data_IF_682049491033
#
_entry.id   IF_682049491033
#
_cell.length_a   1.000
_cell.length_b   1.000
_cell.length_c   1.000
_cell.angle_alpha   90.00
_cell.angle_beta   90.00
_cell.angle_gamma   90.00
#
_symmetry.space_group_name_H-M   'P 1'
#
loop_
_entity.id
_entity.type
_entity.pdbx_description
1 polymer ?
#
# COMPACT_ATOMS: atom_id res chain seq x y z
N UNK A 1 -6.06 11.70 38.78
CA UNK A 1 -4.68 12.46 37.85
C UNK A 1 -4.89 12.93 36.82
N UNK A 2 -4.86 14.36 36.62
CA UNK A 2 -5.20 14.63 35.40
C UNK A 2 -3.71 15.14 34.46
N UNK A 3 -3.80 13.91 33.54
CA UNK A 3 -2.35 14.44 32.53
C UNK A 3 -2.51 16.18 31.90
N UNK A 4 -1.81 16.56 32.33
CA UNK A 4 -1.83 18.18 30.97
C UNK A 4 -1.46 17.72 30.03
N UNK A 5 -2.07 18.47 28.90
CA UNK A 5 -1.82 17.77 27.48
C UNK A 5 -0.98 18.90 27.08
N UNK A 6 0.35 18.56 26.85
CA UNK A 6 1.56 19.93 26.39
C UNK A 6 1.40 19.60 25.16
N UNK A 7 0.89 21.34 24.68
CA UNK A 7 0.65 21.55 22.88
C UNK A 7 2.03 22.08 22.77
N UNK A 8 3.19 21.07 21.84
CA UNK A 8 4.67 21.61 21.27
C UNK A 8 3.93 22.84 20.58
N UNK A 9 4.05 23.92 20.23
CA UNK A 9 4.44 25.20 19.46
C UNK A 9 5.43 25.44 19.03
N UNK A 10 5.62 24.23 18.08
CA UNK A 10 7.33 24.17 16.98
C UNK A 10 6.44 24.22 15.57
N UNK A 11 7.13 24.10 15.11
CA UNK A 11 6.89 24.17 13.37
C UNK A 11 6.67 22.55 13.00
N UNK A 12 5.69 22.38 13.15
CA UNK A 12 5.51 21.19 12.31
C UNK A 12 5.83 20.26 10.96
N UNK A 13 6.88 19.50 11.40
CA UNK A 13 7.44 19.11 10.16
C UNK A 13 6.51 18.30 8.88
N UNK A 14 6.48 18.21 8.30
CA UNK A 14 5.96 17.31 6.89
C UNK A 14 6.05 16.00 7.37
N UNK A 15 6.81 15.22 8.19
CA UNK A 15 6.94 14.47 8.71
C UNK A 15 5.74 13.85 10.16
N UNK A 16 5.56 14.75 10.74
CA UNK A 16 4.79 15.05 11.73
C UNK A 16 2.95 15.37 10.93
N UNK A 17 3.27 15.93 10.01
CA UNK A 17 1.59 16.44 9.40
C UNK A 17 1.31 15.38 8.73
N UNK A 18 1.79 14.52 7.92
CA UNK A 18 1.55 13.15 7.36
C UNK A 18 1.33 12.26 8.32
N UNK A 19 1.15 12.11 9.75
CA UNK A 19 1.06 11.27 10.34
C UNK A 19 -0.15 11.50 11.94
N UNK A 20 -0.47 12.99 10.98
CA UNK A 20 -2.13 13.15 11.47
C UNK A 20 -3.18 12.86 10.30
N UNK A 21 -4.29 12.93 11.34
CA UNK A 21 -5.86 11.86 10.75
C UNK A 21 -6.21 13.03 9.64
N UNK A 22 -5.50 14.22 9.90
CA UNK A 22 -6.36 14.89 8.50
C UNK A 22 -5.22 15.20 7.22
N UNK A 23 -4.21 14.79 7.65
CA UNK A 23 -3.45 14.48 5.88
C UNK A 23 -4.04 13.36 5.51
N UNK A 24 -4.26 11.96 6.29
CA UNK A 24 -4.89 11.07 5.79
C UNK A 24 -6.13 11.31 4.93
N UNK A 25 -6.99 12.35 5.69
CA UNK A 25 -8.14 12.85 5.00
C UNK A 25 -8.42 12.77 3.67
N UNK A 26 -7.04 13.69 3.01
CA UNK A 26 -6.64 14.65 1.93
C UNK A 26 -6.49 13.06 0.69
N UNK A 27 -5.65 12.47 1.16
CA UNK A 27 -5.13 11.27 0.79
C UNK A 27 -6.17 10.40 0.63
N UNK A 28 -6.96 10.16 1.16
CA UNK A 28 -8.10 9.16 1.11
C UNK A 28 -9.48 9.86 0.18
N UNK A 29 -9.70 10.71 0.04
CA UNK A 29 -10.46 12.38 -0.78
C UNK A 29 -9.78 11.74 -1.98
N UNK A 30 -8.16 11.77 -2.41
CA UNK A 30 -8.39 11.70 -3.78
C UNK A 30 -8.20 10.43 -4.05
N UNK A 31 -8.22 9.48 -3.41
CA UNK A 31 -8.23 7.75 -3.38
C UNK A 31 -9.64 7.64 -4.19
N UNK A 32 -10.65 8.48 -3.52
CA UNK A 32 -11.82 7.77 -3.17
C UNK A 32 -12.26 8.68 -4.91
N UNK A 33 -11.45 9.69 -5.10
CA UNK A 33 -11.80 10.66 -6.71
C UNK A 33 -11.65 9.60 -7.84
N UNK A 34 -10.60 9.02 -7.52
CA UNK A 34 -9.44 7.60 -8.66
C UNK A 34 -10.26 6.74 -8.54
N UNK A 35 -10.51 6.36 -7.72
CA UNK A 35 -11.46 4.85 -7.53
C UNK A 35 -12.92 4.79 -8.51
N UNK A 36 -13.69 6.38 -8.04
CA UNK A 36 -14.99 6.80 -8.94
C UNK A 36 -14.13 6.98 -10.28
N UNK A 37 -13.71 7.78 -10.99
CA UNK A 37 -13.09 7.65 -12.09
C UNK A 37 -12.64 6.62 -12.37
N UNK A 38 -12.37 5.51 -12.32
CA UNK A 38 -11.89 4.16 -12.80
C UNK A 38 -12.89 3.64 -13.29
N UNK A 39 -14.35 3.61 -12.16
CA UNK A 39 -15.12 2.86 -12.16
C UNK A 39 -16.01 3.55 -13.39
N UNK A 40 -16.12 4.92 -13.73
CA UNK A 40 -16.78 5.99 -14.80
C UNK A 40 -16.09 5.61 -15.96
N UNK A 41 -15.42 5.18 -16.04
CA UNK A 41 -14.41 4.62 -17.24
C UNK A 41 -14.77 3.21 -17.78
N UNK A 42 -15.66 2.88 -17.10
CA UNK A 42 -15.77 0.98 -17.33
C UNK A 42 -14.99 0.25 -16.93
N UNK A 43 -13.95 0.19 -16.27
CA UNK A 43 -13.03 -0.34 -14.96
C UNK A 43 -13.84 -1.27 -14.18
N UNK A 44 -13.52 -2.02 -13.38
CA UNK A 44 -14.14 -3.28 -13.08
C UNK A 44 -13.15 -3.76 -11.84
N UNK A 45 -13.44 -4.06 -10.45
CA UNK A 45 -13.20 -4.43 -9.70
C UNK A 45 -12.84 -6.00 -9.38
N UNK A 46 -12.00 -6.43 -9.44
CA UNK A 46 -11.85 -8.09 -9.53
C UNK A 46 -11.65 -8.81 -8.33
N UNK A 47 -12.41 -9.58 -7.63
CA UNK A 47 -11.76 -10.15 -6.76
C UNK A 47 -11.18 -11.38 -6.64
N UNK A 48 -9.67 -11.20 -6.34
CA UNK A 48 -8.63 -11.98 -6.42
C UNK A 48 -8.75 -12.79 -5.18
N UNK A 49 -8.88 -14.28 -5.54
CA UNK A 49 -8.93 -15.42 -3.97
C UNK A 49 -7.30 -15.45 -3.42
N UNK A 50 -7.52 -15.69 -2.03
CA UNK A 50 -6.38 -16.17 -1.28
C UNK A 50 -5.25 -17.27 -1.82
N UNK A 51 -4.23 -16.69 -2.10
CA UNK A 51 -3.27 -17.63 -2.65
C UNK A 51 -2.86 -18.05 -4.64
N UNK A 52 -3.65 -17.00 -4.94
CA UNK A 52 -3.50 -16.65 -5.84
C UNK A 52 -2.26 -16.13 -6.40
N UNK A 53 -1.56 -16.87 -7.80
CA UNK A 53 0.08 -16.63 -8.43
C UNK A 53 -0.38 -16.85 -9.49
N UNK A 54 0.14 -15.52 -10.11
CA UNK A 54 0.08 -15.01 -11.77
C UNK A 54 1.04 -15.89 -12.07
N UNK A 55 1.96 -16.08 -11.69
CA UNK A 55 2.81 -17.27 -12.20
C UNK A 55 3.15 -18.32 -11.56
N UNK A 56 2.75 -19.63 -12.28
CA UNK A 56 2.89 -20.68 -11.99
C UNK A 56 4.59 -21.18 -11.45
N UNK A 57 4.88 -21.93 -10.30
CA UNK A 57 5.88 -22.35 -9.89
C UNK A 57 6.82 -23.05 -11.22
N UNK A 58 7.95 -22.59 -11.35
CA UNK A 58 8.77 -23.14 -12.20
C UNK A 58 9.49 -24.68 -12.30
N UNK A 59 9.22 -25.59 -12.92
CA UNK A 59 10.21 -26.84 -12.85
C UNK A 59 11.68 -26.47 -11.98
N UNK A 60 11.71 -27.42 -11.60
CA UNK A 60 13.14 -26.90 -11.27
C UNK A 60 14.25 -27.80 -12.35
N UNK A 61 15.74 -26.68 -12.51
CA UNK A 61 16.15 -27.17 -13.71
C UNK A 61 17.70 -28.30 -12.89
N UNK A 62 17.64 -29.59 -13.62
CA UNK A 62 18.60 -30.21 -12.59
C UNK A 62 20.17 -30.03 -13.43
N UNK A 63 20.51 -29.31 -12.65
CA UNK A 63 22.30 -28.70 -12.91
C UNK A 63 23.18 -29.51 -12.67
N UNK A 64 22.62 -30.83 -11.83
CA UNK A 64 23.40 -32.16 -11.45
C UNK A 64 24.77 -32.70 -12.81
N UNK A 65 25.74 -32.92 -12.33
CA UNK A 65 26.45 -33.64 -13.37
C UNK A 65 26.72 -32.11 -14.58
N UNK A 66 26.36 -31.04 -14.76
CA UNK A 66 26.35 -30.10 -15.99
C UNK A 66 27.71 -29.53 -15.33
N UNK A 67 28.83 -29.67 -14.99
CA UNK A 67 30.27 -29.86 -14.43
C UNK A 67 31.17 -30.95 -14.18
N UNK A 68 32.18 -31.36 -15.17
CA UNK A 68 33.07 -31.70 -14.92
C UNK A 68 34.00 -32.22 -13.87
N UNK A 69 33.86 -33.80 -12.92
CA UNK A 69 34.22 -33.84 -11.98
C UNK A 69 35.98 -33.59 -12.42
#
# INVERSE_FOLDING_TARGET
>A
MTVAKKTSEGPVTSEELARTPKCNENLRTEMASDVESFLANGGSVTEVETGYRADPPKKPENKYGSRPI
#
